data_IF_981456503964
#
_entry.id   IF_981456503964
#
_cell.length_a   1.000
_cell.length_b   1.000
_cell.length_c   1.000
_cell.angle_alpha   90.00
_cell.angle_beta   90.00
_cell.angle_gamma   90.00
#
_symmetry.space_group_name_H-M   'P 1'
#
loop_
_entity.id
_entity.type
_entity.pdbx_description
1 polymer ?
#
# COMPACT_ATOMS: atom_id res chain seq x y z
N UNK A 1 -41.27 -54.54 -35.08
CA UNK A 1 -41.86 -54.20 -34.12
C UNK A 1 -41.59 -54.54 -33.23
N UNK A 2 -40.35 -54.43 -32.21
CA UNK A 2 -40.97 -54.42 -30.94
C UNK A 2 -39.58 -54.23 -29.73
N UNK A 3 -39.15 -52.70 -29.89
CA UNK A 3 -38.72 -52.50 -28.81
C UNK A 3 -37.12 -52.80 -27.86
N UNK A 4 -36.51 -52.14 -28.04
CA UNK A 4 -35.16 -51.49 -27.32
C UNK A 4 -35.42 -51.60 -25.86
N UNK A 5 -35.21 -52.22 -25.05
CA UNK A 5 -34.85 -51.53 -23.59
C UNK A 5 -33.74 -51.85 -23.11
N UNK A 6 -32.82 -50.54 -23.01
CA UNK A 6 -31.47 -50.66 -22.83
C UNK A 6 -31.49 -50.72 -21.13
N UNK A 7 -31.02 -52.19 -20.64
CA UNK A 7 -30.68 -52.03 -18.95
C UNK A 7 -29.41 -51.11 -18.94
N UNK A 8 -29.78 -49.85 -18.88
CA UNK A 8 -28.76 -48.73 -18.38
C UNK A 8 -29.03 -49.39 -16.91
N UNK A 9 -28.51 -49.93 -16.39
CA UNK A 9 -28.06 -49.84 -14.60
C UNK A 9 -27.32 -48.65 -14.70
N UNK A 10 -28.08 -47.79 -14.16
CA UNK A 10 -27.48 -46.45 -13.29
C UNK A 10 -27.43 -47.35 -12.46
N UNK A 11 -25.61 -47.07 -12.01
CA UNK A 11 -24.82 -47.21 -10.91
C UNK A 11 -25.45 -46.09 -10.43
N UNK A 12 -26.53 -46.21 -9.26
CA UNK A 12 -26.52 -45.28 -8.43
C UNK A 12 -25.20 -45.15 -7.53
N UNK A 13 -24.60 -43.94 -8.14
CA UNK A 13 -23.55 -43.03 -7.55
C UNK A 13 -23.66 -42.71 -5.94
N UNK A 14 -23.64 -43.38 -4.89
CA UNK A 14 -23.94 -43.50 -3.33
C UNK A 14 -23.00 -42.46 -3.41
N UNK A 15 -23.90 -41.62 -3.53
CA UNK A 15 -22.85 -40.21 -2.78
C UNK A 15 -22.48 -40.29 -1.60
N UNK A 16 -21.79 -40.75 -0.88
CA UNK A 16 -21.10 -40.99 0.34
C UNK A 16 -21.57 -39.84 0.97
N UNK A 17 -22.91 -39.50 2.13
CA UNK A 17 -23.23 -38.31 2.87
C UNK A 17 -21.67 -38.48 4.01
N UNK A 18 -20.58 -37.58 3.59
CA UNK A 18 -19.81 -36.95 3.96
C UNK A 18 -20.33 -35.74 4.56
N UNK A 19 -21.14 -35.93 5.99
CA UNK A 19 -21.48 -34.73 6.54
C UNK A 19 -20.32 -34.38 7.34
N UNK A 20 -20.09 -33.01 8.11
CA UNK A 20 -19.41 -32.45 8.71
C UNK A 20 -19.53 -33.22 10.24
N UNK A 21 -18.39 -33.89 10.64
CA UNK A 21 -18.08 -34.66 11.57
C UNK A 21 -18.41 -33.92 12.85
N UNK A 22 -19.27 -34.13 13.85
CA UNK A 22 -19.64 -34.11 14.60
C UNK A 22 -20.95 -32.76 14.93
N UNK A 23 -21.70 -32.67 14.02
CA UNK A 23 -23.10 -32.07 13.99
C UNK A 23 -23.67 -32.51 12.90
N UNK A 24 -25.39 -32.71 12.79
CA UNK A 24 -26.02 -33.37 12.06
C UNK A 24 -26.14 -32.90 10.21
N UNK A 25 -24.87 -31.80 10.58
CA UNK A 25 -25.19 -31.01 9.28
C UNK A 25 -24.95 -31.99 7.96
N UNK A 26 -25.50 -31.58 6.96
CA UNK A 26 -25.44 -32.15 5.66
C UNK A 26 -24.26 -31.27 4.91
N UNK A 27 -24.03 -32.18 3.43
CA UNK A 27 -23.18 -31.67 2.62
C UNK A 27 -23.93 -30.41 1.88
N UNK A 28 -23.13 -29.22 2.05
CA UNK A 28 -23.79 -27.85 1.22
C UNK A 28 -24.77 -27.36 2.42
N UNK A 29 -25.37 -27.69 3.81
CA UNK A 29 -25.89 -26.74 4.64
C UNK A 29 -25.44 -26.03 4.81
N UNK A 30 -25.62 -24.39 4.65
CA UNK A 30 -25.13 -23.63 5.31
C UNK A 30 -26.11 -22.73 6.91
N UNK A 31 -24.96 -22.99 7.63
CA UNK A 31 -25.58 -22.56 9.24
C UNK A 31 -25.18 -21.17 9.47
N UNK A 32 -26.18 -20.15 9.97
CA UNK A 32 -25.34 -18.92 10.32
C UNK A 32 -26.10 -18.71 11.91
N UNK A 33 -24.30 -18.21 12.47
CA UNK A 33 -24.20 -18.30 13.59
C UNK A 33 -24.41 -16.66 13.79
N UNK A 34 -24.27 -16.57 15.38
CA UNK A 34 -23.95 -15.10 15.83
C UNK A 34 -23.19 -14.02 15.07
N UNK A 35 -21.81 -14.67 14.62
CA UNK A 35 -20.53 -13.70 13.56
C UNK A 35 -20.25 -14.40 12.72
N UNK A 36 -20.75 -15.55 12.38
CA UNK A 36 -20.60 -16.52 11.10
C UNK A 36 -21.72 -16.86 10.35
N UNK A 37 -21.16 -16.96 9.31
CA UNK A 37 -21.96 -18.16 8.26
C UNK A 37 -20.98 -18.89 8.29
N UNK A 38 -21.15 -20.23 7.96
CA UNK A 38 -20.60 -21.52 7.85
C UNK A 38 -21.53 -22.18 7.07
N UNK A 39 -20.65 -22.92 5.88
CA UNK A 39 -21.43 -23.52 4.93
C UNK A 39 -20.82 -25.05 5.06
N UNK A 40 -20.98 -26.36 4.50
CA UNK A 40 -20.38 -27.67 5.32
C UNK A 40 -19.99 -28.12 3.82
N UNK A 41 -18.25 -28.23 4.01
CA UNK A 41 -17.80 -28.88 2.53
C UNK A 41 -17.13 -30.07 2.80
N UNK A 42 -17.29 -31.12 2.57
CA UNK A 42 -17.17 -32.66 2.57
C UNK A 42 -17.20 -32.79 4.18
N UNK A 43 -15.94 -33.10 4.93
CA UNK A 43 -16.01 -33.48 6.38
C UNK A 43 -15.56 -31.51 6.90
N UNK A 44 -15.65 -30.84 6.55
CA UNK A 44 -14.87 -29.26 6.85
C UNK A 44 -16.15 -28.28 7.14
N UNK A 45 -15.76 -27.38 8.21
CA UNK A 45 -16.74 -26.53 8.20
C UNK A 45 -16.07 -25.02 7.79
N UNK A 46 -16.71 -24.91 6.69
CA UNK A 46 -15.67 -23.31 6.05
C UNK A 46 -16.80 -21.89 6.33
N UNK A 47 -16.16 -20.92 7.13
CA UNK A 47 -16.96 -19.82 6.98
C UNK A 47 -16.88 -19.40 5.81
N UNK A 48 -18.03 -19.15 4.65
CA UNK A 48 -18.66 -18.30 4.33
C UNK A 48 -19.05 -16.93 4.06
N UNK A 49 -19.08 -16.61 5.34
CA UNK A 49 -18.78 -14.59 5.75
C UNK A 49 -19.28 -14.75 7.42
N UNK A 50 -19.14 -13.27 7.45
CA UNK A 50 -19.41 -12.88 8.48
C UNK A 50 -20.84 -11.88 8.42
N UNK A 51 -21.45 -12.00 10.09
CA UNK A 51 -22.47 -11.47 10.23
C UNK A 51 -22.83 -10.29 11.20
N UNK A 52 -23.22 -9.06 9.99
CA UNK A 52 -23.56 -7.78 10.60
C UNK A 52 -24.17 -7.73 12.01
N UNK A 53 -23.62 -7.04 13.09
CA UNK A 53 -24.32 -7.40 14.48
C UNK A 53 -25.71 -6.29 14.23
N UNK A 54 -25.62 -5.56 13.17
CA UNK A 54 -26.75 -4.32 13.71
C UNK A 54 -27.90 -4.88 12.56
N UNK A 55 -27.61 -5.34 11.31
CA UNK A 55 -28.87 -5.66 10.50
C UNK A 55 -29.07 -7.18 10.42
N UNK A 56 -27.91 -8.20 11.05
CA UNK A 56 -27.77 -9.68 11.11
C UNK A 56 -27.86 -9.96 9.75
N UNK A 57 -26.86 -8.98 8.34
CA UNK A 57 -26.86 -9.29 6.91
C UNK A 57 -25.72 -10.21 7.10
N UNK A 58 -25.44 -10.96 6.09
CA UNK A 58 -24.36 -11.98 5.76
C UNK A 58 -23.66 -10.83 4.51
N UNK A 59 -22.31 -10.46 5.16
CA UNK A 59 -21.31 -10.08 4.67
C UNK A 59 -20.73 -10.91 3.93
N UNK A 60 -20.33 -11.43 2.84
CA UNK A 60 -19.60 -12.17 2.33
C UNK A 60 -17.86 -11.64 2.55
N UNK A 61 -16.85 -13.16 2.65
CA UNK A 61 -15.19 -12.68 2.84
C UNK A 61 -15.07 -12.09 1.54
N UNK A 62 -14.24 -10.84 1.53
CA UNK A 62 -13.72 -10.21 0.91
C UNK A 62 -14.85 -8.82 0.22
N UNK A 63 -16.11 -8.91 0.85
CA UNK A 63 -17.06 -8.02 0.66
C UNK A 63 -17.50 -7.04 1.78
N UNK A 64 -17.92 -5.57 1.31
CA UNK A 64 -18.28 -4.88 2.24
C UNK A 64 -19.54 -4.38 2.03
N UNK A 65 -20.33 -4.46 3.16
CA UNK A 65 -21.70 -3.64 3.52
C UNK A 65 -21.51 -2.32 4.06
N UNK A 66 -22.62 -1.61 3.37
CA UNK A 66 -23.11 0.08 4.23
C UNK A 66 -23.89 -0.32 4.92
N UNK A 67 -23.61 0.25 6.29
CA UNK A 67 -24.32 0.28 7.41
C UNK A 67 -25.01 1.27 7.78
N UNK A 68 -24.35 2.79 7.88
CA UNK A 68 -24.31 4.01 7.82
C UNK A 68 -23.85 5.25 7.27
N UNK A 69 -24.61 5.94 6.37
CA UNK A 69 -24.28 7.18 6.51
C UNK A 69 -24.56 8.40 7.06
N UNK A 70 -23.68 9.56 7.29
CA UNK A 70 -23.87 11.06 7.90
C UNK A 70 -23.77 12.02 6.94
N UNK A 71 -23.58 11.63 5.59
CA UNK A 71 -23.24 12.35 4.32
C UNK A 71 -21.77 12.73 4.59
N UNK A 72 -21.02 12.91 5.34
CA UNK A 72 -19.39 13.02 5.47
C UNK A 72 -19.20 11.97 5.66
N UNK A 73 -19.28 10.65 6.28
CA UNK A 73 -18.79 9.24 6.72
C UNK A 73 -19.73 8.65 6.18
N UNK A 74 -18.94 6.91 5.56
CA UNK A 74 -19.80 5.90 5.71
C UNK A 74 -19.24 5.02 6.36
N UNK A 75 -20.18 4.44 6.99
CA UNK A 75 -19.99 3.05 8.37
C UNK A 75 -20.18 1.93 7.10
N UNK A 76 -18.79 1.12 7.24
CA UNK A 76 -18.92 -0.46 6.21
C UNK A 76 -18.68 -1.51 7.45
N UNK A 77 -19.38 -2.63 6.97
CA UNK A 77 -19.49 -3.68 8.01
C UNK A 77 -18.72 -4.57 6.74
N UNK A 78 -17.03 -5.48 6.67
CA UNK A 78 -16.47 -5.87 6.30
C UNK A 78 -16.16 -7.18 6.73
N UNK A 79 -16.43 -8.08 5.81
CA UNK A 79 -15.54 -9.68 6.02
C UNK A 79 -14.10 -9.89 5.35
N UNK A 80 -13.03 -9.53 6.35
CA UNK A 80 -11.71 -10.23 5.75
C UNK A 80 -11.12 -11.40 6.58
N UNK A 81 -10.05 -12.23 5.26
CA UNK A 81 -9.80 -13.34 5.97
C UNK A 81 -8.31 -12.98 5.97
N UNK A 82 -7.73 -12.58 7.76
CA UNK A 82 -6.32 -12.25 8.01
C UNK A 82 -5.12 -14.03 7.91
N UNK A 83 -4.76 -13.74 8.50
CA UNK A 83 -3.38 -14.81 8.30
C UNK A 83 -3.89 -16.20 8.72
N UNK A 84 -4.51 -15.86 9.88
CA UNK A 84 -4.96 -17.23 11.17
C UNK A 84 -6.29 -16.80 11.03
N UNK A 85 -6.96 -16.23 11.12
CA UNK A 85 -8.66 -16.06 10.97
C UNK A 85 -9.27 -15.06 10.10
N UNK A 86 -10.40 -15.68 9.91
CA UNK A 86 -11.85 -14.48 9.77
C UNK A 86 -12.40 -13.47 10.65
N UNK A 87 -12.41 -12.51 10.21
CA UNK A 87 -12.71 -11.05 10.93
C UNK A 87 -13.93 -9.98 10.43
N UNK A 88 -14.81 -9.98 10.99
CA UNK A 88 -15.80 -8.97 10.55
C UNK A 88 -15.46 -7.54 11.45
N UNK A 89 -14.87 -6.79 10.31
CA UNK A 89 -15.09 -5.15 11.28
C UNK A 89 -15.83 -4.40 10.50
N UNK A 90 -16.09 -2.90 11.52
CA UNK A 90 -16.46 -1.89 11.08
C UNK A 90 -15.56 -0.96 10.52
N UNK A 91 -15.75 -0.50 9.12
CA UNK A 91 -14.70 0.87 9.07
C UNK A 91 -15.32 1.73 8.83
N UNK A 92 -14.85 3.08 9.18
CA UNK A 92 -15.60 4.55 8.67
C UNK A 92 -14.81 4.64 7.32
N UNK A 93 -15.29 5.38 6.45
CA UNK A 93 -14.71 6.06 5.40
C UNK A 93 -15.10 7.29 5.33
N UNK A 94 -14.45 8.59 4.67
CA UNK A 94 -15.25 9.90 4.36
C UNK A 94 -15.98 9.85 3.00
N UNK A 95 -17.15 9.99 2.89
CA UNK A 95 -17.73 10.64 2.17
C UNK A 95 -17.31 12.09 1.62
N UNK A 96 -16.77 12.25 1.06
CA UNK A 96 -16.31 13.93 0.70
C UNK A 96 -14.38 13.93 0.05
N UNK A 97 -14.38 13.46 -0.89
CA UNK A 97 -13.37 13.81 -2.03
C UNK A 97 -14.12 12.87 -3.25
N UNK A 98 -13.71 13.34 -4.17
CA UNK A 98 -13.85 12.58 -5.56
C UNK A 98 -13.13 11.22 -5.60
N UNK A 99 -13.31 10.30 -5.81
CA UNK A 99 -13.02 9.52 -6.86
C UNK A 99 -11.05 10.04 -6.94
N UNK A 100 -10.40 9.80 -6.67
CA UNK A 100 -9.19 9.16 -7.61
C UNK A 100 -9.38 7.96 -7.13
N UNK A 101 -9.04 7.00 -8.68
CA UNK A 101 -8.59 5.94 -8.76
C UNK A 101 -7.53 5.36 -8.03
N UNK A 102 -8.08 4.43 -7.29
CA UNK A 102 -6.65 3.44 -7.04
C UNK A 102 -6.04 3.09 -8.43
N UNK A 103 -5.16 4.05 -9.33
CA UNK A 103 -4.23 3.90 -9.56
C UNK A 103 -3.36 3.83 -8.03
N UNK A 104 -2.76 2.78 -7.91
CA UNK A 104 -1.55 2.25 -7.46
C UNK A 104 -0.83 3.65 -7.03
N UNK A 105 -1.33 4.57 -6.17
CA UNK A 105 -0.45 5.96 -6.09
C UNK A 105 0.91 5.64 -5.42
N UNK A 106 2.14 4.93 -6.16
CA UNK A 106 2.94 5.17 -6.05
C UNK A 106 3.36 6.91 -5.44
N UNK A 107 3.39 7.29 -3.94
CA UNK A 107 3.61 8.63 -3.64
C UNK A 107 4.38 9.18 -4.49
N UNK A 108 3.57 10.71 -5.20
CA UNK A 108 4.54 11.16 -6.37
C UNK A 108 5.75 11.91 -5.75
N UNK A 109 6.95 11.99 -6.43
CA UNK A 109 8.05 12.48 -6.36
C UNK A 109 7.67 14.22 -5.86
N UNK A 110 7.91 14.84 -5.94
CA UNK A 110 7.96 16.51 -6.01
C UNK A 110 7.91 16.64 -7.82
N UNK A 111 7.07 17.45 -7.84
CA UNK A 111 7.09 17.71 -9.37
C UNK A 111 6.44 16.84 -10.35
N UNK A 112 6.08 15.53 -9.93
CA UNK A 112 5.40 14.06 -10.70
C UNK A 112 6.74 13.35 -11.41
N UNK A 113 7.77 13.58 -10.91
CA UNK A 113 9.22 13.17 -11.69
C UNK A 113 8.79 11.18 -11.40
N UNK A 114 9.55 11.10 -12.80
CA UNK A 114 9.55 9.18 -12.18
C UNK A 114 10.83 8.59 -11.33
N UNK A 115 10.33 7.33 -10.95
CA UNK A 115 12.00 7.16 -9.87
C UNK A 115 12.96 7.37 -10.64
N UNK A 116 14.27 7.10 -10.32
CA UNK A 116 15.85 7.66 -10.35
C UNK A 116 15.67 8.80 -11.60
N UNK A 117 14.50 9.78 -11.71
CA UNK A 117 15.07 11.44 -12.41
C UNK A 117 15.30 11.71 -11.00
N UNK A 118 16.61 12.84 -11.67
CA UNK A 118 17.30 14.04 -10.63
C UNK A 118 16.70 15.07 -11.08
N UNK A 119 16.76 16.25 -10.58
CA UNK A 119 16.41 17.65 -10.94
C UNK A 119 17.05 18.82 -10.07
N UNK A 120 17.58 19.32 -10.47
CA UNK A 120 18.09 20.69 -9.85
C UNK A 120 16.44 21.61 -9.30
N UNK A 121 16.72 22.04 -8.12
CA UNK A 121 15.83 22.57 -7.79
C UNK A 121 16.51 24.33 -7.22
N UNK A 122 16.07 25.47 -7.90
CA UNK A 122 16.43 27.35 -7.09
C UNK A 122 18.10 26.82 -7.42
N UNK A 123 18.45 25.85 -8.33
CA UNK A 123 20.20 26.14 -8.45
C UNK A 123 21.21 25.95 -7.50
N UNK A 124 20.27 25.41 -6.66
CA UNK A 124 21.28 25.20 -5.32
C UNK A 124 21.12 23.31 -4.75
N UNK A 125 20.04 22.89 -4.70
CA UNK A 125 20.15 21.35 -4.77
C UNK A 125 19.52 20.32 -5.89
N UNK A 126 20.69 19.09 -6.33
CA UNK A 126 20.06 18.17 -6.77
C UNK A 126 19.19 16.94 -5.85
N UNK A 127 17.95 17.32 -6.67
CA UNK A 127 16.62 15.98 -5.92
C UNK A 127 17.13 15.25 -6.95
N UNK A 128 16.43 13.86 -6.12
CA UNK A 128 16.58 12.18 -6.99
C UNK A 128 14.89 11.74 -6.39
N UNK A 129 13.90 10.81 -7.35
CA UNK A 129 13.26 10.39 -7.07
C UNK A 129 13.10 8.89 -6.41
N UNK A 130 13.45 8.79 -5.32
CA UNK A 130 13.72 7.56 -4.94
C UNK A 130 12.21 6.99 -3.94
N UNK A 131 12.57 5.22 -4.39
CA UNK A 131 11.46 4.92 -3.51
C UNK A 131 11.90 4.58 -1.92
N UNK A 132 11.19 4.52 -1.00
CA UNK A 132 11.25 3.87 0.56
C UNK A 132 10.67 2.29 0.36
N UNK A 133 11.75 1.70 1.55
CA UNK A 133 12.06 0.03 1.43
C UNK A 133 10.41 -0.20 1.30
N UNK A 134 9.56 0.62 1.62
CA UNK A 134 7.88 0.12 1.96
C UNK A 134 7.25 0.40 0.34
N UNK A 135 8.01 0.82 -0.97
CA UNK A 135 7.76 1.34 -2.03
C UNK A 135 6.70 2.61 -2.47
N UNK A 136 6.99 3.62 -1.36
CA UNK A 136 6.17 5.04 -1.20
C UNK A 136 7.46 5.87 -2.01
N UNK A 137 7.30 6.53 -3.15
CA UNK A 137 8.24 7.41 -3.84
C UNK A 137 8.23 9.14 -2.83
N UNK A 138 9.50 9.10 -2.68
CA UNK A 138 10.08 9.92 -1.87
C UNK A 138 11.29 11.06 -3.21
N UNK A 139 10.81 12.34 -3.00
CA UNK A 139 12.34 13.42 -3.70
C UNK A 139 13.30 13.77 -2.37
N UNK A 140 14.75 13.17 -2.73
CA UNK A 140 15.84 12.94 -2.05
C UNK A 140 16.53 13.99 -2.03
N UNK A 141 17.53 14.94 -1.28
CA UNK A 141 18.51 15.52 -2.04
C UNK A 141 19.26 14.69 -2.13
N UNK A 142 20.53 14.12 -3.18
CA UNK A 142 21.35 13.89 -3.23
C UNK A 142 22.66 14.69 -3.62
N UNK A 143 22.48 15.60 -3.84
CA UNK A 143 24.17 16.42 -4.45
C UNK A 143 23.45 17.86 -3.82
N UNK A 144 24.43 18.84 -3.96
CA UNK A 144 24.46 20.10 -4.01
C UNK A 144 24.84 20.23 -5.34
N UNK A 145 24.74 21.68 -5.85
CA UNK A 145 24.91 22.26 -7.37
C UNK A 145 25.64 23.95 -6.32
N UNK A 146 26.70 23.70 -6.96
CA UNK A 146 27.53 25.32 -7.06
C UNK A 146 27.36 26.17 -7.83
N UNK A 147 26.60 27.49 -8.25
CA UNK A 147 26.72 27.99 -8.78
C UNK A 147 28.00 28.93 -9.45
N UNK A 148 29.30 28.81 -8.47
CA UNK A 148 30.50 29.31 -8.90
C UNK A 148 31.29 28.65 -9.72
N UNK A 149 30.99 27.64 -9.74
CA UNK A 149 32.15 26.61 -10.51
C UNK A 149 30.92 25.45 -11.80
N UNK A 150 29.30 25.71 -11.71
CA UNK A 150 28.78 25.03 -12.09
C UNK A 150 28.42 23.57 -12.36
N UNK A 151 29.01 23.22 -11.25
CA UNK A 151 29.38 21.80 -11.00
C UNK A 151 28.59 20.88 -9.58
N UNK A 152 28.00 19.62 -9.68
CA UNK A 152 27.37 19.19 -8.60
C UNK A 152 28.35 18.68 -7.62
N UNK A 153 28.44 18.86 -6.49
CA UNK A 153 29.18 18.38 -4.88
C UNK A 153 27.94 17.37 -4.75
N UNK A 154 29.06 16.37 -4.71
CA UNK A 154 27.79 14.71 -3.80
C UNK A 154 28.10 15.03 -2.58
N UNK A 155 27.37 14.50 -1.83
CA UNK A 155 27.02 15.16 -0.49
C UNK A 155 28.06 14.06 0.72
N UNK A 156 28.37 14.49 1.23
CA UNK A 156 30.01 14.47 2.05
C UNK A 156 31.20 15.08 1.54
N UNK A 157 30.46 15.64 0.12
CA UNK A 157 32.50 15.59 -0.78
C UNK A 157 32.30 17.07 -0.01
N UNK A 158 33.57 17.48 -0.49
CA UNK A 158 34.36 18.83 -0.31
C UNK A 158 35.15 19.04 -1.60
N UNK A 159 34.80 20.10 -2.41
CA UNK A 159 35.51 20.59 -3.49
C UNK A 159 36.33 21.78 -3.54
N UNK A 160 37.76 21.54 -4.00
CA UNK A 160 38.75 23.14 -3.63
C UNK A 160 38.89 23.51 -4.73
N UNK A 161 38.23 25.20 -4.82
CA UNK A 161 38.28 25.88 -6.12
C UNK A 161 38.97 27.04 -5.85
N UNK A 162 38.86 28.05 -6.54
CA UNK A 162 39.54 29.04 -6.99
C UNK A 162 38.91 30.15 -6.45
N UNK A 163 37.85 30.57 -5.93
CA UNK A 163 37.27 31.09 -5.04
C UNK A 163 37.32 31.10 -3.29
N UNK A 164 37.73 29.29 -3.39
CA UNK A 164 37.58 29.04 -1.92
C UNK A 164 37.27 27.44 -1.96
N UNK A 165 36.57 26.76 -0.22
CA UNK A 165 36.38 25.39 -0.74
C UNK A 165 34.90 25.26 0.03
N UNK A 166 33.95 24.71 -0.72
CA UNK A 166 32.84 24.24 -1.34
C UNK A 166 32.40 23.07 -0.57
N UNK A 167 31.70 22.59 0.43
CA UNK A 167 31.68 21.65 1.10
C UNK A 167 29.61 21.05 0.82
N UNK A 168 29.26 19.96 0.49
CA UNK A 168 27.81 20.07 0.60
C UNK A 168 27.38 18.49 2.06
N UNK A 169 26.97 19.12 2.85
CA UNK A 169 26.35 18.34 3.91
C UNK A 169 25.56 17.88 4.54
N UNK A 170 25.09 16.81 5.02
CA UNK A 170 23.74 16.51 5.13
C UNK A 170 24.08 17.00 6.95
N UNK A 171 22.80 17.65 7.41
CA UNK A 171 22.51 18.12 8.81
C UNK A 171 21.72 17.44 9.46
N UNK A 172 20.99 17.25 10.44
CA UNK A 172 19.65 16.41 11.03
C UNK A 172 18.88 16.42 10.80
N UNK A 173 18.12 15.46 10.19
CA UNK A 173 16.93 14.83 9.67
C UNK A 173 16.82 15.72 8.12
N UNK A 174 17.79 15.22 7.47
CA UNK A 174 17.74 15.12 6.14
C UNK A 174 17.80 16.90 5.52
N UNK A 175 18.46 17.68 6.34
CA UNK A 175 18.07 18.84 5.56
C UNK A 175 19.68 19.14 5.32
N UNK A 176 19.79 19.25 3.91
CA UNK A 176 21.42 19.18 2.86
C UNK A 176 22.06 20.29 2.76
N UNK A 177 22.81 21.23 3.22
CA UNK A 177 23.30 22.14 2.97
C UNK A 177 24.81 22.40 2.52
N UNK A 178 24.88 23.58 1.78
CA UNK A 178 26.48 23.83 0.66
C UNK A 178 26.80 24.94 2.13
N UNK A 179 27.78 24.04 2.52
CA UNK A 179 29.42 25.13 3.01
C UNK A 179 30.24 25.98 2.30
N UNK A 180 29.95 27.17 2.27
CA UNK A 180 31.29 27.82 1.52
C UNK A 180 32.22 28.71 2.50
N UNK A 181 33.71 28.11 2.39
CA UNK A 181 34.69 28.87 3.09
C UNK A 181 35.33 29.80 1.72
N UNK A 182 35.61 30.89 2.37
CA UNK A 182 36.16 31.91 1.64
C UNK A 182 37.86 31.27 1.80
N UNK A 183 38.27 31.01 0.23
CA UNK A 183 40.04 31.22 0.77
C UNK A 183 40.31 32.47 0.81
N UNK A 184 41.38 32.65 2.41
CA UNK A 184 41.57 33.98 2.91
C UNK A 184 43.02 34.13 2.00
N UNK A 185 42.52 35.15 0.94
CA UNK A 185 43.75 36.09 -0.12
C UNK A 185 44.50 36.83 1.51
N UNK A 186 45.41 36.29 1.90
CA UNK A 186 46.52 37.34 2.60
C UNK A 186 47.02 38.60 1.08
N UNK A 187 45.97 39.64 1.11
CA UNK A 187 46.31 40.95 0.68
C UNK A 187 47.92 40.94 1.01
N UNK A 188 48.67 41.18 0.22
CA UNK A 188 49.65 40.96 0.28
C UNK A 188 50.12 42.61 0.18
N UNK A 189 50.02 43.07 2.21
CA UNK A 189 50.39 44.20 2.43
C UNK A 189 51.18 45.48 1.28
N UNK A 190 50.43 46.38 0.70
CA UNK A 190 51.12 47.23 0.00
C UNK A 190 51.96 48.68 1.11
N UNK A 191 53.09 48.26 1.01
CA UNK A 191 53.82 49.30 1.97
C UNK A 191 53.62 50.79 1.56
N UNK A 192 52.91 51.76 2.33
CA UNK A 192 53.04 52.83 2.66
C UNK A 192 54.29 53.45 3.08
#
# INVERSE_FOLDING_TARGET
YSIMFIFYLFSSFSAVFAGCKGNSWKEGEVYRGNRYETKCIGTKREITGCVEPSTHKVVKIGEKSLVSTNGKTATYFECVKGENEIVGRTLAESIGRRKREISTKKTKCMGQYAEGVQWIVKKRYVYECSADPIGNLRSIIVSCFSEKIGQRIALGETVIHKYGTEKCIERSKGVVALKFQRKETLDPMLPR
#
